data_IF_183115387114
#
_entry.id   IF_183115387114
#
_cell.length_a   1.000
_cell.length_b   1.000
_cell.length_c   1.000
_cell.angle_alpha   90.00
_cell.angle_beta   90.00
_cell.angle_gamma   90.00
#
_symmetry.space_group_name_H-M   'P 1'
#
loop_
_entity.id
_entity.type
_entity.pdbx_description
1 polymer ?
#
# COMPACT_ATOMS: atom_id res chain seq x y z
N UNK A 1 -32.60 -44.05 64.01
CA UNK A 1 -32.40 -44.74 62.44
C UNK A 1 -31.83 -43.77 61.36
N UNK A 2 -31.63 -42.83 61.61
CA UNK A 2 -30.74 -41.66 60.82
C UNK A 2 -29.12 -42.55 60.30
N UNK A 3 -28.44 -43.62 61.07
CA UNK A 3 -27.30 -44.01 60.66
C UNK A 3 -27.95 -44.88 59.42
N UNK A 4 -28.99 -45.67 59.60
CA UNK A 4 -29.23 -46.85 58.67
C UNK A 4 -29.85 -46.19 57.40
N UNK A 5 -30.32 -44.95 57.21
CA UNK A 5 -30.60 -43.93 55.83
C UNK A 5 -29.40 -43.37 55.09
N UNK A 6 -28.55 -43.07 55.83
CA UNK A 6 -27.05 -42.71 55.13
C UNK A 6 -26.48 -43.82 54.51
N UNK A 7 -26.48 -44.95 55.46
CA UNK A 7 -25.53 -46.04 55.43
C UNK A 7 -26.33 -46.72 54.01
N UNK A 8 -27.43 -46.89 53.79
CA UNK A 8 -28.52 -47.77 52.85
C UNK A 8 -28.04 -46.93 51.34
N UNK A 9 -27.64 -45.23 51.33
CA UNK A 9 -27.52 -44.53 50.15
C UNK A 9 -25.88 -45.07 49.80
N UNK A 10 -24.87 -45.18 50.59
CA UNK A 10 -23.64 -45.40 50.51
C UNK A 10 -23.59 -46.87 50.39
N UNK A 11 -24.47 -47.86 50.62
CA UNK A 11 -24.26 -48.97 50.58
C UNK A 11 -25.05 -49.36 48.92
N UNK A 12 -25.77 -48.61 48.63
CA UNK A 12 -26.63 -48.57 47.58
C UNK A 12 -25.37 -48.69 46.00
N UNK A 13 -26.19 -49.56 45.15
CA UNK A 13 -25.01 -49.91 43.84
C UNK A 13 -24.42 -48.38 42.79
N UNK A 14 -25.73 -47.48 43.11
CA UNK A 14 -25.81 -46.07 42.33
C UNK A 14 -24.71 -45.48 42.07
N UNK A 15 -23.91 -45.28 43.58
CA UNK A 15 -23.05 -44.67 43.35
C UNK A 15 -21.26 -45.20 42.79
N UNK A 16 -21.34 -46.36 43.27
CA UNK A 16 -20.33 -47.02 42.55
C UNK A 16 -20.39 -47.73 40.66
N UNK A 17 -22.02 -47.26 41.05
CA UNK A 17 -22.37 -47.56 39.03
C UNK A 17 -21.94 -46.18 38.35
N UNK A 18 -22.16 -44.98 38.92
CA UNK A 18 -21.97 -43.78 38.45
C UNK A 18 -20.16 -43.60 38.41
N UNK A 19 -19.55 -43.62 39.44
CA UNK A 19 -18.51 -44.27 39.01
C UNK A 19 -18.08 -44.45 37.88
N UNK A 20 -17.93 -46.12 37.94
CA UNK A 20 -17.74 -46.98 36.79
C UNK A 20 -18.13 -46.81 35.38
N UNK A 21 -18.74 -45.64 35.35
CA UNK A 21 -19.57 -45.02 34.13
C UNK A 21 -18.55 -43.61 33.87
N UNK A 22 -17.72 -42.90 35.19
CA UNK A 22 -17.73 -41.37 34.88
C UNK A 22 -15.78 -42.47 34.25
N UNK A 23 -15.36 -43.49 34.79
CA UNK A 23 -14.12 -44.18 34.43
C UNK A 23 -14.40 -44.14 33.47
N UNK A 24 -15.35 -45.00 32.67
CA UNK A 24 -15.34 -45.73 31.16
C UNK A 24 -15.54 -44.44 30.09
N UNK A 25 -16.21 -43.71 31.02
CA UNK A 25 -16.33 -42.28 30.07
C UNK A 25 -14.49 -41.63 29.55
N UNK A 26 -14.21 -41.43 30.89
CA UNK A 26 -12.54 -41.09 30.64
C UNK A 26 -11.81 -41.98 29.87
N UNK A 27 -11.75 -43.38 30.20
CA UNK A 27 -11.04 -43.95 29.06
C UNK A 27 -11.30 -43.62 27.71
N UNK A 28 -12.61 -43.94 26.94
CA UNK A 28 -13.18 -44.06 25.99
C UNK A 28 -13.15 -42.55 25.60
N UNK A 29 -13.04 -41.29 25.83
CA UNK A 29 -13.17 -39.89 25.56
C UNK A 29 -12.76 -39.64 24.19
N UNK A 30 -11.85 -39.70 23.78
CA UNK A 30 -11.16 -39.65 23.07
C UNK A 30 -11.31 -40.29 21.69
N UNK A 31 -12.48 -41.44 21.85
CA UNK A 31 -12.44 -42.62 20.59
C UNK A 31 -14.03 -42.18 20.56
N UNK A 32 -14.61 -41.78 21.45
CA UNK A 32 -15.77 -41.63 21.08
C UNK A 32 -16.68 -40.53 19.88
N UNK A 33 -17.78 -40.33 19.12
CA UNK A 33 -18.11 -38.99 18.59
C UNK A 33 -18.43 -38.23 19.90
N UNK A 34 -19.01 -37.03 19.57
CA UNK A 34 -19.05 -35.92 20.41
C UNK A 34 -20.48 -36.23 20.91
N UNK A 35 -21.51 -36.45 19.94
CA UNK A 35 -22.99 -36.79 20.38
C UNK A 35 -22.71 -38.30 21.48
N UNK A 36 -22.13 -39.11 21.28
CA UNK A 36 -21.86 -40.09 22.03
C UNK A 36 -21.40 -39.83 23.37
N UNK A 37 -19.93 -38.88 23.71
CA UNK A 37 -20.01 -38.50 24.46
C UNK A 37 -20.76 -37.51 25.11
N UNK A 38 -21.80 -36.62 24.33
CA UNK A 38 -22.90 -35.68 24.99
C UNK A 38 -23.79 -36.62 26.02
N UNK A 39 -24.24 -38.18 25.39
CA UNK A 39 -25.40 -38.99 25.75
C UNK A 39 -24.93 -39.91 27.21
N UNK A 40 -23.80 -40.32 26.75
CA UNK A 40 -22.97 -40.41 28.14
C UNK A 40 -23.14 -39.26 29.11
N UNK A 41 -22.65 -38.21 29.46
CA UNK A 41 -22.51 -37.39 30.09
C UNK A 41 -23.78 -37.48 30.53
N UNK A 42 -25.24 -37.21 30.14
CA UNK A 42 -26.58 -36.44 30.37
C UNK A 42 -26.61 -37.86 31.03
N UNK A 43 -26.28 -38.94 30.93
CA UNK A 43 -26.61 -40.15 31.54
C UNK A 43 -26.34 -40.57 32.96
N UNK A 44 -24.96 -39.96 32.96
CA UNK A 44 -24.20 -39.38 34.57
C UNK A 44 -24.93 -38.50 35.27
N UNK A 45 -25.42 -37.39 34.49
CA UNK A 45 -25.72 -36.14 35.58
C UNK A 45 -27.68 -36.92 36.01
N UNK A 46 -27.85 -37.23 35.20
CA UNK A 46 -29.30 -37.75 35.46
C UNK A 46 -29.36 -38.53 36.92
N UNK A 47 -28.47 -39.89 37.05
CA UNK A 47 -28.28 -40.48 38.10
C UNK A 47 -27.49 -39.93 39.35
N UNK A 48 -26.71 -38.84 38.40
CA UNK A 48 -26.47 -37.83 40.16
C UNK A 48 -27.84 -36.88 41.08
N UNK A 49 -28.26 -36.66 40.27
CA UNK A 49 -29.71 -36.04 40.68
C UNK A 49 -31.02 -36.90 41.18
N UNK A 50 -30.55 -38.08 40.68
CA UNK A 50 -31.31 -38.89 41.60
C UNK A 50 -30.74 -39.39 42.95
N UNK A 51 -29.38 -39.36 42.77
CA UNK A 51 -28.28 -39.53 44.17
C UNK A 51 -28.77 -38.48 45.12
N UNK A 52 -28.74 -37.32 44.66
CA UNK A 52 -29.17 -36.19 45.39
C UNK A 52 -30.49 -36.04 45.97
N UNK A 53 -31.22 -36.19 45.51
CA UNK A 53 -32.75 -36.36 45.66
C UNK A 53 -32.84 -37.62 46.89
N UNK A 54 -32.60 -38.22 47.12
CA UNK A 54 -32.43 -39.80 48.10
C UNK A 54 -31.96 -39.19 49.23
N UNK A 55 -30.50 -38.45 49.34
CA UNK A 55 -29.58 -37.33 50.20
C UNK A 55 -30.68 -36.52 50.79
N UNK A 56 -31.40 -35.59 49.62
CA UNK A 56 -31.97 -34.70 50.61
C UNK A 56 -33.15 -35.20 51.63
N UNK A 57 -34.17 -36.15 50.33
CA UNK A 57 -35.03 -36.94 51.79
C UNK A 57 -34.49 -38.00 52.74
N UNK A 58 -33.53 -38.08 52.67
CA UNK A 58 -32.99 -38.62 54.03
C UNK A 58 -32.23 -37.94 55.33
N UNK A 59 -32.12 -36.83 54.63
CA UNK A 59 -31.62 -35.25 55.48
C UNK A 59 -32.67 -35.27 56.36
N UNK A 60 -34.29 -34.73 55.23
CA UNK A 60 -35.47 -34.34 55.81
C UNK A 60 -35.68 -35.38 56.85
N UNK A 61 -35.67 -36.82 56.83
CA UNK A 61 -36.14 -37.67 57.75
C UNK A 61 -35.61 -37.78 58.97
N UNK A 62 -34.08 -37.31 59.14
CA UNK A 62 -32.96 -37.07 60.19
C UNK A 62 -33.62 -35.43 60.94
N UNK A 63 -34.52 -34.74 59.97
CA UNK A 63 -34.28 -33.28 60.36
C UNK A 63 -36.10 -33.32 61.38
N UNK A 64 -37.01 -34.63 61.07
CA UNK A 64 -38.06 -34.80 61.28
C UNK A 64 -37.79 -35.77 62.83
N UNK A 65 -36.96 -36.59 62.81
CA UNK A 65 -36.65 -37.48 64.12
C UNK A 65 -36.41 -36.87 65.28
N UNK A 66 -36.08 -35.28 65.34
CA UNK A 66 -35.43 -34.64 66.32
C UNK A 66 -36.22 -33.26 66.86
N UNK A 67 -36.27 -33.94 68.51
CA UNK A 67 -37.19 -32.77 68.81
C UNK A 67 -36.58 -32.07 69.64
N UNK A 68 -35.09 -31.66 69.61
CA UNK A 68 -34.42 -31.09 71.04
C UNK A 68 -34.03 -29.69 70.52
N UNK A 69 -34.21 -29.30 68.92
CA UNK A 69 -33.85 -27.94 69.05
C UNK A 69 -35.15 -27.32 68.16
N UNK A 70 -36.61 -27.02 68.71
CA UNK A 70 -37.31 -26.51 68.08
C UNK A 70 -37.19 -25.45 68.90
N UNK A 71 -36.10 -24.74 68.81
CA UNK A 71 -36.55 -23.13 68.71
C UNK A 71 -34.89 -22.61 67.71
N UNK A 72 -34.77 -22.52 66.47
CA UNK A 72 -33.85 -21.10 66.45
C UNK A 72 -34.29 -20.66 64.79
N UNK A 73 -34.34 -19.22 64.87
CA UNK A 73 -35.36 -18.79 63.71
C UNK A 73 -34.12 -18.55 62.65
N UNK A 74 -33.82 -19.25 61.32
CA UNK A 74 -33.13 -19.39 60.46
C UNK A 74 -33.89 -18.27 59.76
N UNK A 75 -33.50 -17.09 59.15
CA UNK A 75 -33.36 -16.29 58.38
C UNK A 75 -33.72 -16.76 56.95
N UNK A 76 -35.17 -16.28 56.11
CA UNK A 76 -35.22 -16.35 54.84
C UNK A 76 -34.45 -15.59 54.09
N UNK A 77 -33.07 -15.57 53.79
CA UNK A 77 -32.87 -14.87 52.87
C UNK A 77 -31.18 -15.81 52.26
N UNK A 78 -31.36 -16.64 50.95
CA UNK A 78 -30.81 -16.88 50.09
C UNK A 78 -31.77 -18.23 49.07
N UNK A 79 -31.78 -18.15 47.93
CA UNK A 79 -32.53 -18.33 46.33
C UNK A 79 -33.90 -18.51 46.46
N UNK A 80 -34.52 -17.89 45.21
CA UNK A 80 -35.50 -17.71 44.68
C UNK A 80 -35.96 -18.77 43.88
N UNK A 81 -35.56 -19.94 43.51
CA UNK A 81 -36.16 -20.97 43.04
C UNK A 81 -35.91 -22.42 43.56
N UNK A 82 -37.69 -22.87 43.63
CA UNK A 82 -38.25 -24.73 44.46
C UNK A 82 -38.49 -23.83 46.10
N UNK A 83 -39.78 -23.17 46.32
CA UNK A 83 -40.55 -23.44 47.24
C UNK A 83 -41.82 -23.44 46.58
N UNK A 84 -42.71 -24.36 45.98
CA UNK A 84 -44.00 -24.62 45.50
C UNK A 84 -44.39 -25.82 46.12
N UNK A 85 -44.62 -25.90 47.16
CA UNK A 85 -45.61 -27.21 47.59
C UNK A 85 -45.44 -27.23 49.21
N UNK A 86 -46.60 -26.74 49.87
CA UNK A 86 -47.53 -27.09 51.43
C UNK A 86 -46.63 -27.87 52.14
N UNK A 87 -46.85 -27.19 53.43
CA UNK A 87 -47.46 -28.05 54.53
C UNK A 87 -46.84 -26.86 55.48
N UNK A 88 -47.98 -26.08 56.31
CA UNK A 88 -47.99 -26.33 57.51
C UNK A 88 -49.27 -26.26 58.52
N UNK A 89 -49.40 -27.19 59.69
CA UNK A 89 -50.83 -27.43 59.65
C UNK A 89 -51.33 -26.65 61.25
N UNK A 90 -52.93 -26.86 61.46
CA UNK A 90 -53.47 -26.68 62.50
C UNK A 90 -54.22 -24.96 62.85
N UNK A 91 -54.79 -24.81 62.01
CA UNK A 91 -56.34 -24.65 62.63
C UNK A 91 -57.71 -24.81 62.50
N UNK A 92 -58.73 -25.12 62.75
CA UNK A 92 -59.90 -25.59 62.40
C UNK A 92 -60.62 -24.91 61.87
N UNK A 93 -60.95 -24.76 60.39
CA UNK A 93 -61.41 -23.90 59.47
C UNK A 93 -62.39 -24.55 58.50
N UNK A 94 -64.03 -23.83 58.29
CA UNK A 94 -64.50 -24.47 58.01
C UNK A 94 -64.79 -24.66 56.21
N UNK A 95 -65.02 -25.97 55.81
CA UNK A 95 -64.39 -27.23 55.09
C UNK A 95 -65.34 -26.01 53.70
N UNK A 96 -65.87 -24.87 53.55
CA UNK A 96 -66.70 -24.03 52.75
C UNK A 96 -65.53 -23.32 52.64
N UNK A 97 -64.43 -22.61 52.93
CA UNK A 97 -63.37 -21.64 52.45
C UNK A 97 -61.92 -22.27 51.96
N UNK A 98 -62.08 -23.75 51.92
CA UNK A 98 -60.79 -24.03 51.14
C UNK A 98 -61.36 -24.63 49.31
N UNK A 99 -62.67 -25.22 49.51
CA UNK A 99 -63.25 -25.81 48.21
C UNK A 99 -62.60 -24.09 47.21
N UNK A 100 -63.27 -22.80 47.89
CA UNK A 100 -62.91 -21.59 46.78
C UNK A 100 -61.75 -21.00 46.73
N UNK A 101 -60.38 -21.54 47.84
CA UNK A 101 -59.07 -21.22 47.62
C UNK A 101 -58.31 -22.13 46.39
N UNK A 102 -59.05 -23.30 46.67
CA UNK A 102 -58.66 -24.16 45.54
C UNK A 102 -58.88 -23.71 44.17
N UNK A 103 -60.10 -23.45 44.06
CA UNK A 103 -61.13 -22.97 42.94
C UNK A 103 -60.21 -21.55 42.53
N UNK A 104 -59.63 -20.59 43.19
CA UNK A 104 -59.04 -19.58 43.17
C UNK A 104 -57.60 -19.98 43.02
N UNK A 105 -57.14 -21.13 43.11
CA UNK A 105 -55.57 -21.40 42.61
C UNK A 105 -55.50 -21.73 41.48
N UNK A 106 -56.58 -22.96 41.02
CA UNK A 106 -56.73 -23.34 40.06
C UNK A 106 -56.99 -21.98 38.61
N UNK A 107 -57.67 -20.95 39.06
CA UNK A 107 -57.77 -20.46 37.89
C UNK A 107 -56.71 -19.19 37.97
N UNK A 108 -55.86 -18.96 39.15
CA UNK A 108 -54.74 -18.45 38.73
C UNK A 108 -53.53 -18.62 38.39
N UNK A 109 -53.29 -20.22 38.57
CA UNK A 109 -52.64 -21.33 37.38
C UNK A 109 -52.70 -21.17 36.16
N UNK A 110 -54.41 -21.01 35.52
CA UNK A 110 -54.90 -21.02 33.87
C UNK A 110 -54.40 -19.77 33.83
N UNK A 111 -54.73 -18.77 34.14
CA UNK A 111 -54.32 -17.02 33.56
C UNK A 111 -52.62 -17.00 33.54
N UNK A 112 -52.02 -17.74 34.60
CA UNK A 112 -50.80 -17.89 34.53
C UNK A 112 -50.17 -18.64 33.10
N UNK A 113 -50.12 -19.68 32.97
CA UNK A 113 -50.47 -20.53 32.12
C UNK A 113 -50.91 -19.68 30.41
N UNK A 114 -52.12 -19.23 30.71
CA UNK A 114 -52.49 -18.04 29.50
C UNK A 114 -51.12 -16.88 28.92
N UNK A 115 -50.83 -16.49 29.93
CA UNK A 115 -49.65 -15.33 30.48
C UNK A 115 -47.85 -16.19 29.68
N UNK A 116 -48.18 -17.48 30.12
CA UNK A 116 -46.82 -17.74 29.16
C UNK A 116 -47.21 -18.42 27.94
N UNK A 117 -48.56 -18.69 27.09
CA UNK A 117 -48.88 -19.54 26.34
C UNK A 117 -48.76 -17.70 24.90
N UNK A 118 -48.79 -16.64 25.21
CA UNK A 118 -48.93 -15.58 24.86
C UNK A 118 -47.33 -15.14 25.03
N UNK A 119 -46.80 -15.53 25.64
CA UNK A 119 -45.19 -14.77 25.44
C UNK A 119 -44.60 -15.85 24.88
N UNK A 120 -44.84 -17.14 24.58
CA UNK A 120 -44.01 -18.24 23.87
C UNK A 120 -44.47 -17.62 22.08
N UNK A 121 -45.52 -17.35 22.47
CA UNK A 121 -46.27 -17.15 20.82
C UNK A 121 -45.42 -15.86 20.51
N UNK A 122 -45.33 -14.55 20.68
CA UNK A 122 -44.53 -13.67 20.54
C UNK A 122 -43.31 -14.06 20.77
N UNK A 123 -42.55 -15.06 21.33
CA UNK A 123 -41.39 -15.15 21.17
C UNK A 123 -41.18 -15.79 19.98
N UNK A 124 -41.70 -16.85 19.66
CA UNK A 124 -41.19 -17.97 18.75
C UNK A 124 -41.78 -16.76 16.94
N UNK A 125 -43.06 -16.27 17.10
CA UNK A 125 -42.63 -14.67 15.41
C UNK A 125 -42.09 -14.00 15.97
N UNK A 126 -41.09 -13.78 16.93
CA UNK A 126 -40.07 -12.31 16.99
C UNK A 126 -38.49 -13.54 16.55
N UNK A 127 -38.38 -14.97 16.36
CA UNK A 127 -37.61 -15.54 15.94
C UNK A 127 -37.87 -16.26 14.54
N UNK A 128 -39.06 -16.07 14.01
CA UNK A 128 -39.54 -16.54 12.73
C UNK A 128 -39.07 -15.34 12.31
N UNK A 129 -39.25 -14.17 12.65
CA UNK A 129 -39.04 -12.95 11.71
C UNK A 129 -37.25 -12.48 11.64
N UNK A 130 -36.69 -12.72 13.03
CA UNK A 130 -34.73 -12.79 12.85
C UNK A 130 -34.45 -14.09 11.57
N UNK A 131 -35.42 -15.23 11.77
CA UNK A 131 -34.90 -16.41 11.03
C UNK A 131 -35.05 -16.23 9.22
N UNK A 132 -36.10 -15.09 8.75
CA UNK A 132 -36.41 -14.47 7.70
C UNK A 132 -35.39 -13.65 7.39
N UNK A 133 -35.17 -12.56 8.05
CA UNK A 133 -34.01 -11.44 7.77
C UNK A 133 -32.72 -12.30 7.88
N UNK A 134 -32.00 -13.19 8.59
CA UNK A 134 -30.58 -13.95 8.27
C UNK A 134 -31.00 -14.62 6.97
N UNK A 135 -31.89 -15.59 6.81
CA UNK A 135 -32.05 -15.96 5.61
C UNK A 135 -31.85 -15.16 3.91
N UNK A 136 -32.66 -13.50 3.79
CA UNK A 136 -32.42 -12.68 3.24
C UNK A 136 -31.13 -12.32 3.34
N UNK A 137 -30.22 -12.21 4.42
CA UNK A 137 -29.11 -11.62 4.30
C UNK A 137 -28.03 -12.89 4.02
N UNK A 138 -28.38 -13.89 3.80
CA UNK A 138 -27.66 -14.94 2.90
C UNK A 138 -27.75 -14.69 2.21
N UNK A 139 -29.12 -14.82 1.17
CA UNK A 139 -29.41 -14.89 0.20
C UNK A 139 -28.55 -13.93 -0.49
N UNK A 140 -28.74 -12.50 -0.53
CA UNK A 140 -27.52 -11.01 -0.57
C UNK A 140 -26.85 -11.18 -0.50
N UNK A 141 -25.94 -12.02 0.06
CA UNK A 141 -24.18 -12.39 0.47
C UNK A 141 -24.18 -13.02 -0.53
N UNK A 142 -24.85 -14.15 -0.91
CA UNK A 142 -24.39 -15.25 -1.92
C UNK A 142 -24.84 -14.86 -3.51
N UNK A 143 -25.71 -13.89 -3.47
CA UNK A 143 -25.87 -12.97 -4.44
C UNK A 143 -24.59 -12.24 -4.99
N UNK A 144 -23.96 -11.23 -3.97
CA UNK A 144 -22.70 -10.81 -4.18
C UNK A 144 -21.89 -10.65 -4.48
N UNK A 145 -21.29 -12.21 -3.93
CA UNK A 145 -20.57 -13.42 -4.17
C UNK A 145 -20.26 -13.74 -5.09
N UNK A 146 -21.61 -13.86 -5.66
CA UNK A 146 -21.42 -14.14 -7.48
C UNK A 146 -21.25 -13.64 -8.45
N UNK A 147 -21.45 -12.08 -7.99
CA UNK A 147 -21.42 -11.04 -8.64
C UNK A 147 -19.90 -11.08 -9.15
N UNK A 148 -19.30 -11.02 -7.84
CA UNK A 148 -17.70 -10.75 -7.92
C UNK A 148 -16.83 -11.59 -8.32
N UNK A 149 -17.34 -13.05 -8.30
CA UNK A 149 -17.06 -14.67 -8.64
C UNK A 149 -17.15 -13.43 -10.40
N UNK A 150 -17.90 -13.21 -10.79
CA UNK A 150 -18.13 -13.15 -12.20
C UNK A 150 -17.82 -12.32 -12.81
N UNK A 151 -17.51 -10.77 -12.44
CA UNK A 151 -16.50 -9.57 -12.31
C UNK A 151 -14.90 -10.33 -12.43
N UNK A 152 -14.81 -11.26 -11.48
CA UNK A 152 -13.46 -11.59 -11.24
C UNK A 152 -12.78 -12.48 -12.24
N UNK A 153 -13.72 -13.13 -13.00
CA UNK A 153 -14.01 -13.71 -14.34
C UNK A 153 -13.48 -13.35 -15.77
N UNK A 154 -14.98 -12.08 -15.77
CA UNK A 154 -14.45 -10.85 -16.81
C UNK A 154 -12.66 -10.40 -16.64
N UNK A 155 -12.61 -9.61 -15.77
CA UNK A 155 -11.22 -9.19 -15.30
C UNK A 155 -9.97 -9.77 -15.75
N UNK A 156 -9.78 -11.84 -15.16
CA UNK A 156 -9.08 -11.77 -15.78
C UNK A 156 -8.57 -12.82 -17.58
N UNK A 157 -10.21 -12.49 -17.73
CA UNK A 157 -10.05 -12.33 -19.42
C UNK A 157 -9.39 -11.37 -19.80
N UNK A 158 -10.07 -10.40 -19.47
CA UNK A 158 -9.62 -8.72 -20.12
C UNK A 158 -8.07 -8.71 -20.13
N UNK A 159 -7.36 -9.36 -18.68
CA UNK A 159 -6.00 -9.14 -18.44
C UNK A 159 -5.39 -10.06 -19.36
N UNK A 160 -6.08 -11.31 -19.68
CA UNK A 160 -5.51 -12.22 -20.83
C UNK A 160 -5.32 -11.83 -22.15
N UNK A 161 -6.22 -10.86 -22.46
CA UNK A 161 -6.28 -10.30 -24.29
C UNK A 161 -5.61 -9.17 -24.01
N UNK A 162 -5.31 -8.20 -23.08
CA UNK A 162 -4.69 -7.30 -23.22
C UNK A 162 -3.20 -7.41 -23.17
N UNK A 163 -2.77 -8.50 -22.13
CA UNK A 163 -1.36 -9.00 -22.60
C UNK A 163 -1.22 -9.64 -23.73
N UNK A 164 -1.84 -10.52 -24.70
CA UNK A 164 -2.49 -10.76 -25.92
C UNK A 164 -2.01 -9.76 -27.09
N UNK A 165 -2.59 -8.27 -26.96
CA UNK A 165 -2.25 -7.21 -27.33
C UNK A 165 -1.05 -6.62 -27.56
N UNK A 166 -0.32 -6.16 -25.73
CA UNK A 166 0.90 -5.93 -25.67
C UNK A 166 1.89 -6.62 -26.53
N UNK A 167 1.89 -8.27 -26.25
CA UNK A 167 2.88 -9.13 -26.96
C UNK A 167 2.64 -8.72 -29.04
N UNK A 168 1.63 -8.46 -29.05
CA UNK A 168 1.56 -8.50 -30.54
C UNK A 168 2.11 -7.04 -31.27
N UNK A 169 1.81 -5.97 -30.32
CA UNK A 169 2.21 -4.31 -30.41
C UNK A 169 3.83 -4.72 -30.08
N UNK A 170 4.10 -5.46 -29.52
CA UNK A 170 5.41 -5.46 -29.11
C UNK A 170 6.69 -6.18 -30.08
N UNK A 171 5.58 -7.62 -30.68
CA UNK A 171 6.09 -7.80 -32.01
C UNK A 171 6.41 -6.60 -33.12
N UNK A 172 4.94 -6.31 -33.40
CA UNK A 172 4.72 -5.23 -34.22
C UNK A 172 5.66 -4.31 -34.15
N UNK A 173 5.97 -3.43 -32.89
CA UNK A 173 7.07 -2.34 -32.90
C UNK A 173 8.41 -2.88 -33.27
N UNK A 174 9.12 -4.12 -32.54
CA UNK A 174 10.43 -4.61 -32.80
C UNK A 174 10.71 -4.64 -34.50
N UNK A 175 9.85 -5.39 -35.40
CA UNK A 175 9.82 -5.53 -36.54
C UNK A 175 9.81 -4.07 -37.39
N UNK A 176 8.97 -2.98 -37.16
CA UNK A 176 8.78 -1.60 -37.39
C UNK A 176 10.24 -0.95 -37.06
N UNK A 177 10.99 -1.20 -35.77
CA UNK A 177 12.12 -1.04 -35.66
C UNK A 177 13.71 -1.42 -36.42
N UNK A 178 13.62 -2.95 -36.69
CA UNK A 178 14.50 -3.38 -37.58
C UNK A 178 14.18 -2.65 -38.71
N UNK A 179 13.07 -2.32 -39.55
CA UNK A 179 13.35 -1.65 -40.32
C UNK A 179 13.59 -0.36 -40.76
N UNK A 180 13.31 0.63 -40.05
CA UNK A 180 14.22 1.75 -39.78
C UNK A 180 15.48 1.86 -39.61
N UNK A 181 16.28 0.42 -38.64
CA UNK A 181 17.59 0.23 -38.55
C UNK A 181 18.09 0.14 -39.71
N UNK A 182 17.60 -0.76 -40.50
CA UNK A 182 18.04 -0.97 -42.05
C UNK A 182 17.84 0.13 -42.80
N UNK A 183 17.12 1.33 -42.89
CA UNK A 183 17.07 2.36 -43.53
C UNK A 183 17.74 3.64 -43.15
N UNK A 184 18.07 3.37 -41.64
CA UNK A 184 19.45 4.09 -41.80
C UNK A 184 20.45 3.75 -41.96
N UNK A 185 21.27 2.48 -41.46
CA UNK A 185 22.28 1.82 -42.31
C UNK A 185 22.53 2.17 -43.68
N UNK A 186 21.27 1.73 -44.87
CA UNK A 186 21.22 2.51 -45.98
C UNK A 186 21.18 4.02 -46.17
N UNK A 187 20.61 4.74 -45.66
CA UNK A 187 21.21 6.32 -45.51
C UNK A 187 22.31 6.51 -44.91
N UNK A 188 23.05 6.20 -44.09
CA UNK A 188 24.44 6.53 -43.65
C UNK A 188 25.54 5.96 -44.47
N UNK A 189 25.14 4.51 -45.56
CA UNK A 189 26.46 4.44 -46.45
C UNK A 189 26.29 5.03 -47.46
N UNK A 190 24.98 6.00 -48.21
CA UNK A 190 24.95 7.13 -49.10
C UNK A 190 25.38 8.32 -48.67
N UNK A 191 25.53 8.53 -47.37
CA UNK A 191 25.97 9.43 -46.69
C UNK A 191 27.61 9.72 -47.08
N UNK A 192 28.01 8.74 -46.58
CA UNK A 192 29.71 8.38 -46.81
C UNK A 192 30.01 8.20 -48.45
N UNK A 193 29.28 7.55 -49.14
CA UNK A 193 29.54 7.87 -50.90
C UNK A 193 29.34 9.44 -50.94
N UNK A 194 28.60 9.87 -50.85
CA UNK A 194 28.52 11.44 -51.14
C UNK A 194 29.82 12.09 -50.25
N UNK A 195 29.91 12.22 -48.87
CA UNK A 195 31.08 12.66 -48.32
C UNK A 195 32.40 12.33 -49.27
N UNK A 196 32.81 10.86 -49.92
CA UNK A 196 34.26 10.53 -50.31
C UNK A 196 34.18 11.37 -51.92
N UNK A 197 32.48 11.45 -52.64
CA UNK A 197 33.11 12.39 -53.80
C UNK A 197 33.41 13.51 -53.31
N UNK A 198 32.87 14.37 -52.63
CA UNK A 198 33.03 15.47 -52.05
C UNK A 198 34.66 15.89 -51.92
N UNK A 199 35.00 14.94 -50.96
CA UNK A 199 36.82 14.72 -51.10
C UNK A 199 37.76 14.91 -51.98
N UNK A 200 37.11 14.13 -53.33
CA UNK A 200 37.83 14.03 -54.26
C UNK A 200 37.24 15.30 -55.22
N UNK A 201 36.65 16.17 -54.98
CA UNK A 201 36.14 17.06 -55.51
C UNK A 201 36.95 18.50 -55.28
N UNK A 202 36.72 18.95 -53.95
CA UNK A 202 37.66 19.72 -53.52
C UNK A 202 39.11 19.74 -53.43
N UNK A 203 39.63 18.99 -53.84
CA UNK A 203 40.78 19.48 -54.53
C UNK A 203 41.66 19.94 -55.86
N UNK A 204 40.34 19.38 -56.74
CA UNK A 204 39.90 20.05 -57.96
C UNK A 204 39.37 21.61 -58.39
N UNK A 205 38.29 21.80 -57.12
CA UNK A 205 37.95 23.32 -56.82
C UNK A 205 38.90 24.15 -56.81
N UNK A 206 39.95 23.67 -55.44
CA UNK A 206 41.24 24.61 -55.11
C UNK A 206 41.85 24.51 -56.22
N UNK A 207 42.18 23.30 -57.24
CA UNK A 207 43.28 23.95 -58.35
C UNK A 207 42.42 25.13 -59.66
N UNK A 208 41.12 24.81 -59.48
CA UNK A 208 40.16 25.42 -60.55
C UNK A 208 40.50 27.28 -60.05
N UNK A 209 40.06 26.91 -58.36
CA UNK A 209 40.64 28.48 -58.08
C UNK A 209 41.96 29.21 -58.22
N UNK A 210 42.83 28.27 -58.72
CA UNK A 210 44.25 28.35 -58.58
C UNK A 210 44.56 29.05 -60.06
N UNK A 211 44.07 28.17 -60.89
CA UNK A 211 44.03 28.46 -62.40
C UNK A 211 43.44 29.80 -62.91
N UNK A 212 42.30 30.16 -61.94
CA UNK A 212 41.59 31.12 -62.49
C UNK A 212 42.43 32.85 -61.82
N UNK A 213 42.86 32.77 -60.63
CA UNK A 213 43.43 33.38 -60.15
C UNK A 213 44.95 33.74 -61.11
N UNK A 214 45.61 32.81 -61.54
CA UNK A 214 46.73 32.93 -62.79
C UNK A 214 46.06 33.44 -63.93
N UNK A 215 45.34 32.72 -64.34
CA UNK A 215 44.34 33.72 -65.51
C UNK A 215 44.23 35.49 -65.35
N UNK A 216 43.34 35.82 -64.02
CA UNK A 216 43.59 36.89 -63.75
C UNK A 216 44.54 37.62 -63.59
N UNK A 217 45.75 37.37 -62.99
CA UNK A 217 47.33 37.62 -62.95
C UNK A 217 47.74 38.11 -64.32
N UNK A 218 47.76 37.24 -65.30
CA UNK A 218 48.15 37.22 -66.93
C UNK A 218 47.28 38.40 -67.07
N UNK A 219 46.00 38.26 -67.18
CA UNK A 219 45.49 39.46 -67.98
C UNK A 219 45.82 40.53 -67.41
N UNK A 220 45.95 40.86 -65.97
CA UNK A 220 46.77 42.29 -65.73
C UNK A 220 47.97 42.73 -65.92
N UNK A 221 48.85 41.74 -66.00
CA UNK A 221 50.32 42.03 -66.52
C UNK A 221 49.73 41.90 -68.66
N UNK A 222 49.06 41.39 -68.91
CA UNK A 222 48.92 41.84 -70.36
C UNK A 222 48.39 43.42 -70.52
N UNK A 223 47.41 43.80 -69.43
CA UNK A 223 46.87 45.13 -69.56
C UNK A 223 48.05 45.86 -69.04
N UNK A 224 49.05 45.76 -68.37
CA UNK A 224 50.70 46.54 -67.99
C UNK A 224 51.23 46.62 -69.19
N UNK A 225 51.70 45.76 -69.76
CA UNK A 225 52.40 45.34 -71.09
C UNK A 225 51.92 46.34 -72.03
N UNK A 226 50.45 46.16 -72.87
CA UNK A 226 50.25 46.94 -73.74
C UNK A 226 49.93 48.43 -73.15
N UNK A 227 49.73 48.82 -71.68
CA UNK A 227 49.65 50.01 -71.53
C UNK A 227 51.47 50.79 -71.86
N UNK A 228 52.04 49.75 -71.23
CA UNK A 228 53.42 50.01 -71.51
C UNK A 228 54.26 50.25 -73.08
N UNK A 229 53.69 49.20 -73.91
CA UNK A 229 53.67 49.56 -75.20
C UNK A 229 53.29 50.32 -76.11
N UNK A 230 51.91 51.20 -75.71
CA UNK A 230 51.06 52.41 -75.99
C UNK A 230 52.36 53.53 -75.78
N UNK A 231 52.60 53.75 -74.50
CA UNK A 231 53.89 54.63 -74.50
C UNK A 231 54.94 54.85 -74.82
N UNK A 232 55.41 53.21 -75.13
CA UNK A 232 56.72 53.12 -76.07
C UNK A 232 56.70 53.82 -77.53
N UNK A 233 55.16 53.21 -77.33
CA UNK A 233 54.90 53.84 -78.93
C UNK A 233 54.53 55.71 -79.22
N UNK A 234 54.09 55.93 -78.42
CA UNK A 234 54.21 57.73 -78.22
C UNK A 234 55.54 57.91 -78.24
N UNK A 235 56.39 57.74 -77.40
CA UNK A 235 57.86 57.94 -77.10
C UNK A 235 58.48 57.46 -78.07
N UNK A 236 58.36 56.57 -79.11
CA UNK A 236 58.86 56.25 -80.53
C UNK A 236 58.83 57.45 -81.54
N UNK A 237 57.13 57.55 -81.38
CA UNK A 237 56.55 58.55 -82.35
C UNK A 237 57.10 59.96 -82.24
N UNK A 238 57.00 60.09 -80.77
CA UNK A 238 58.29 61.29 -79.93
C UNK A 238 59.34 61.89 -80.76
N UNK A 239 60.51 60.43 -80.62
CA UNK A 239 61.15 60.63 -81.16
C UNK A 239 61.31 60.71 -82.54
N UNK A 240 60.58 59.96 -83.47
CA UNK A 240 60.41 59.90 -84.80
C UNK A 240 60.01 61.73 -85.07
N UNK A 241 59.00 62.16 -84.36
CA UNK A 241 58.87 63.80 -84.51
C UNK A 241 59.99 64.46 -84.22
N UNK A 242 61.09 64.05 -83.61
CA UNK A 242 62.19 65.03 -82.95
C UNK A 242 63.10 64.84 -84.20
N UNK A 243 63.09 64.01 -84.70
CA UNK A 243 64.51 63.43 -86.19
C UNK A 243 63.62 63.94 -87.07
N UNK A 244 62.32 64.40 -87.39
CA UNK A 244 61.49 65.04 -88.10
C UNK A 244 61.55 66.98 -88.18
N UNK A 245 62.18 67.32 -86.65
CA UNK A 245 61.95 68.39 -86.34
C UNK A 245 63.08 69.06 -85.78
N UNK A 246 64.14 69.14 -86.40
CA UNK A 246 65.61 70.24 -86.84
C UNK A 246 65.34 71.43 -87.31
N UNK A 247 64.30 72.10 -86.59
CA UNK A 247 64.37 74.40 -86.57
C UNK A 247 63.53 74.16 -85.61
N UNK A 248 64.35 75.20 -84.87
CA UNK A 248 63.97 76.41 -83.95
C UNK A 248 63.64 76.23 -82.78
N UNK A 249 64.69 76.78 -82.05
CA UNK A 249 64.79 76.98 -80.48
C UNK A 249 63.87 78.43 -80.62
N UNK A 250 63.43 79.40 -79.40
CA UNK A 250 63.60 79.08 -78.01
C UNK A 250 62.56 79.79 -76.70
N UNK A 251 63.26 79.32 -75.64
CA UNK A 251 62.93 80.30 -74.35
C UNK A 251 61.71 80.91 -73.74
N UNK A 252 60.76 80.04 -72.90
CA UNK A 252 60.65 81.87 -72.46
C UNK A 252 60.18 81.09 -70.11
N UNK A 253 60.72 80.99 -69.11
CA UNK A 253 59.93 81.34 -68.08
C UNK A 253 59.44 80.32 -66.77
N UNK A 254 59.65 79.93 -65.77
CA UNK A 254 59.68 79.81 -64.72
C UNK A 254 58.78 80.63 -63.92
N UNK A 255 57.84 80.22 -62.70
CA UNK A 255 58.03 80.20 -61.38
C UNK A 255 57.16 78.81 -60.50
N UNK A 256 57.69 78.38 -59.69
CA UNK A 256 57.21 77.52 -58.55
C UNK A 256 56.23 78.77 -57.60
N UNK A 257 55.46 78.19 -56.11
CA UNK A 257 55.94 76.51 -55.57
C UNK A 257 54.31 76.21 -55.01
N UNK A 258 54.56 75.01 -54.23
CA UNK A 258 53.42 74.62 -53.02
C UNK A 258 53.71 73.89 -52.50
N UNK A 259 54.02 73.03 -51.24
CA UNK A 259 53.69 71.27 -50.59
C UNK A 259 52.27 71.25 -50.06
N UNK A 260 52.09 70.25 -49.55
CA UNK A 260 51.79 68.87 -49.54
C UNK A 260 50.43 68.53 -49.35
N UNK A 261 49.77 67.33 -49.78
CA UNK A 261 48.21 66.46 -48.93
C UNK A 261 48.22 65.17 -48.87
N UNK A 262 47.71 65.25 -47.26
CA UNK A 262 47.67 64.33 -46.65
C UNK A 262 46.64 63.12 -47.22
N UNK A 263 47.42 62.00 -46.31
CA UNK A 263 46.09 60.79 -46.39
C UNK A 263 44.57 60.95 -45.74
N UNK A 264 44.32 59.66 -46.70
CA UNK A 264 42.84 59.14 -45.91
C UNK A 264 40.95 59.62 -46.12
N UNK A 265 40.46 58.78 -46.61
CA UNK A 265 39.50 58.81 -46.41
C UNK A 265 38.96 57.20 -46.34
N UNK A 266 38.60 56.76 -45.12
CA UNK A 266 37.56 55.45 -44.17
C UNK A 266 36.37 55.81 -45.10
N UNK A 267 35.90 54.31 -44.91
CA UNK A 267 34.84 54.04 -43.58
C UNK A 267 35.38 52.99 -43.64
N UNK A 268 35.25 52.75 -41.82
CA UNK A 268 34.67 51.71 -41.34
C UNK A 268 33.72 51.41 -40.46
N UNK A 269 32.77 51.30 -40.59
CA UNK A 269 31.76 50.90 -39.37
C UNK A 269 30.37 49.93 -39.88
N UNK A 270 30.10 49.02 -38.64
CA UNK A 270 29.05 47.87 -38.26
C UNK A 270 28.94 46.78 -38.91
N UNK A 271 29.06 45.63 -38.87
CA UNK A 271 28.57 45.13 -37.37
C UNK A 271 28.22 43.32 -37.14
N UNK A 272 28.47 43.31 -36.12
CA UNK A 272 27.50 41.62 -35.86
C UNK A 272 28.64 40.61 -35.67
N UNK A 273 29.24 40.00 -34.28
CA UNK A 273 29.25 39.40 -33.71
C UNK A 273 28.80 37.55 -34.16
N UNK A 274 29.07 36.45 -33.21
CA UNK A 274 30.56 36.41 -32.54
C UNK A 274 30.73 34.98 -33.18
N UNK A 275 32.52 34.68 -32.26
CA UNK A 275 32.84 33.55 -32.20
C UNK A 275 32.93 33.11 -30.63
N UNK A 276 31.95 31.78 -30.33
CA UNK A 276 32.32 31.22 -29.14
C UNK A 276 33.63 30.66 -28.54
N UNK A 277 34.00 30.74 -27.56
CA UNK A 277 34.76 29.67 -26.31
C UNK A 277 34.97 30.09 -25.39
N UNK A 278 34.54 30.16 -23.96
CA UNK A 278 34.45 29.27 -23.15
C UNK A 278 35.73 29.03 -22.74
N UNK A 279 36.27 29.79 -21.44
CA UNK A 279 36.94 29.38 -20.62
C UNK A 279 36.48 28.70 -19.15
N UNK A 280 36.80 28.37 -18.86
CA UNK A 280 36.46 27.50 -17.38
C UNK A 280 36.91 28.24 -16.12
N UNK A 281 36.29 28.76 -15.36
CA UNK A 281 36.18 29.29 -13.97
C UNK A 281 35.60 28.44 -12.88
N UNK A 282 36.29 27.70 -12.01
CA UNK A 282 35.44 26.99 -11.12
C UNK A 282 36.03 27.97 -10.06
N UNK A 283 34.48 28.30 -9.61
CA UNK A 283 34.73 28.83 -8.23
C UNK A 283 34.03 27.65 -7.33
N UNK A 284 34.64 26.98 -6.36
CA UNK A 284 33.98 26.60 -5.53
C UNK A 284 33.64 27.24 -4.17
N UNK A 285 32.07 27.17 -4.09
CA UNK A 285 31.23 28.02 -3.34
C UNK A 285 30.39 27.16 -2.60
N UNK A 286 30.23 26.27 -1.28
CA UNK A 286 29.31 25.50 -0.76
C UNK A 286 28.21 26.14 -0.27
N UNK A 287 27.24 25.44 -0.25
CA UNK A 287 25.86 25.90 0.16
C UNK A 287 24.87 26.18 -1.18
N UNK A 288 24.66 25.81 -2.24
CA UNK A 288 23.34 25.28 -2.62
C UNK A 288 22.82 24.01 -2.89
N UNK A 289 22.53 23.49 -1.72
CA UNK A 289 21.14 22.06 -1.66
C UNK A 289 19.93 22.76 -1.65
N UNK A 290 20.02 22.95 -3.37
CA UNK A 290 18.51 23.44 -3.55
C UNK A 290 18.22 22.10 -4.76
N UNK A 291 17.65 21.14 -3.55
CA UNK A 291 17.14 19.60 -4.67
C UNK A 291 15.69 20.09 -4.77
N UNK A 292 15.12 19.76 -5.65
CA UNK A 292 13.57 19.93 -6.11
C UNK A 292 13.03 19.90 -5.11
N UNK A 293 11.68 20.98 -4.68
CA UNK A 293 10.78 20.85 -3.96
C UNK A 293 9.74 19.97 -4.39
N UNK A 294 10.04 18.56 -4.21
CA UNK A 294 9.31 17.51 -4.12
C UNK A 294 8.53 16.89 -2.60
N UNK A 295 6.84 17.53 -3.08
CA UNK A 295 6.00 17.17 -1.98
C UNK A 295 6.40 16.03 -1.04
N UNK A 296 6.25 15.99 0.12
CA UNK A 296 6.41 15.03 1.13
C UNK A 296 5.38 13.57 0.77
N UNK A 297 4.40 13.43 -0.49
CA UNK A 297 3.94 12.99 -0.49
C UNK A 297 4.57 12.22 -1.68
N UNK A 298 5.27 12.97 -2.65
CA UNK A 298 6.01 11.97 -3.83
C UNK A 298 6.63 10.76 -3.32
N UNK A 299 6.37 9.69 -3.96
CA UNK A 299 7.01 8.50 -3.89
C UNK A 299 8.93 8.88 -3.80
N UNK A 300 9.14 9.19 -4.56
CA UNK A 300 10.87 9.52 -4.60
C UNK A 300 11.11 10.65 -3.80
N UNK A 301 10.20 10.77 -2.89
CA UNK A 301 11.06 11.50 -1.30
C UNK A 301 12.24 10.73 -0.46
N UNK A 302 13.25 11.45 0.08
CA UNK A 302 14.34 10.85 0.27
C UNK A 302 13.65 10.05 1.79
N UNK A 303 12.70 10.19 2.33
CA UNK A 303 12.77 10.29 3.67
C UNK A 303 11.45 8.91 3.65
N UNK A 304 11.08 9.19 2.34
CA UNK A 304 10.37 7.82 2.34
C UNK A 304 10.84 6.54 1.39
N UNK A 305 11.89 7.19 0.61
CA UNK A 305 12.79 5.94 0.57
C UNK A 305 13.50 5.17 1.73
N UNK A 306 14.41 5.72 2.87
CA UNK A 306 14.79 5.42 3.66
C UNK A 306 13.86 4.79 4.79
N UNK A 307 12.53 5.24 4.68
CA UNK A 307 11.33 4.22 5.58
C UNK A 307 11.36 2.96 4.92
N UNK A 308 11.17 3.07 3.95
CA UNK A 308 10.56 1.56 2.95
C UNK A 308 12.08 0.73 2.96
N UNK A 309 13.39 1.40 2.96
CA UNK A 309 14.68 0.56 2.93
C UNK A 309 14.73 -0.14 4.21
N UNK A 310 14.56 0.86 5.32
CA UNK A 310 14.86 0.54 6.63
C UNK A 310 13.40 -0.79 6.62
N UNK A 311 11.95 -0.13 6.56
CA UNK A 311 10.98 -1.61 6.85
C UNK A 311 11.41 -2.76 6.34
N UNK A 312 11.99 -2.93 5.04
CA UNK A 312 12.54 -4.05 4.28
C UNK A 312 13.30 -4.64 4.88
N UNK A 313 14.64 -4.10 5.76
CA UNK A 313 15.76 -4.39 6.00
C UNK A 313 15.03 -5.42 7.38
N UNK A 314 13.80 -4.68 8.27
CA UNK A 314 13.37 -4.97 9.19
C UNK A 314 12.96 -6.71 8.98
N UNK A 315 11.70 -6.46 7.60
CA UNK A 315 11.08 -7.47 7.48
C UNK A 315 12.06 -8.78 7.19
N UNK A 316 13.44 -8.36 6.82
CA UNK A 316 14.17 -9.56 6.20
C UNK A 316 14.82 -9.52 7.43
N UNK A 317 15.36 -9.10 8.56
CA UNK A 317 15.65 -9.78 9.69
C UNK A 317 14.55 -10.60 10.39
N UNK A 318 13.24 -9.91 10.58
CA UNK A 318 12.32 -10.76 11.30
C UNK A 318 11.69 -12.36 10.81
N UNK A 319 11.98 -12.67 8.90
CA UNK A 319 11.90 -13.13 8.30
C UNK A 319 12.81 -14.40 8.65
N UNK A 320 13.86 -13.61 9.00
CA UNK A 320 15.37 -14.93 8.49
C UNK A 320 15.76 -15.26 10.30
N UNK A 321 15.63 -14.16 10.74
CA UNK A 321 16.40 -14.34 12.45
C UNK A 321 15.39 -14.80 13.20
N UNK A 322 14.59 -13.81 13.70
CA UNK A 322 13.68 -13.50 14.64
C UNK A 322 12.27 -14.79 14.35
N UNK A 323 12.25 -15.08 13.24
CA UNK A 323 11.71 -16.36 12.82
C UNK A 323 12.17 -17.80 13.45
N UNK A 324 13.47 -17.94 13.16
CA UNK A 324 13.61 -19.30 13.33
C UNK A 324 14.06 -19.18 14.86
N UNK A 325 14.57 -18.27 15.36
CA UNK A 325 14.47 -17.92 17.18
C UNK A 325 12.77 -18.41 17.80
N UNK A 326 11.88 -17.30 17.41
CA UNK A 326 10.52 -18.03 17.89
C UNK A 326 9.93 -19.50 17.18
N UNK A 327 10.46 -20.04 15.97
CA UNK A 327 10.44 -21.50 15.58
C UNK A 327 11.26 -22.61 16.67
N UNK A 328 12.00 -22.11 17.22
CA UNK A 328 12.52 -23.05 17.98
C UNK A 328 12.08 -22.75 19.57
N UNK A 329 11.62 -21.41 19.90
CA UNK A 329 11.13 -21.34 21.38
C UNK A 329 9.59 -22.41 21.00
N UNK A 330 8.92 -21.85 20.00
CA UNK A 330 7.54 -22.87 19.71
C UNK A 330 7.60 -24.61 19.87
N UNK A 331 9.29 -24.87 19.08
CA UNK A 331 9.33 -26.14 19.30
C UNK A 331 9.44 -27.00 20.44
N UNK A 332 9.84 -26.19 21.79
CA UNK A 332 10.18 -26.72 23.16
C UNK A 332 8.66 -26.92 23.74
N UNK A 333 7.45 -26.08 23.13
CA UNK A 333 6.62 -26.85 23.55
C UNK A 333 5.37 -27.79 22.60
N UNK A 334 5.57 -27.78 21.61
CA UNK A 334 5.10 -28.29 20.30
C UNK A 334 5.53 -29.23 19.02
N UNK A 335 6.06 -29.94 19.01
CA UNK A 335 6.59 -30.60 17.73
C UNK A 335 6.25 -30.51 16.34
N UNK A 336 4.79 -29.98 15.99
CA UNK A 336 4.33 -29.50 14.98
C UNK A 336 4.66 -28.67 14.20
N UNK A 337 5.68 -28.93 13.51
CA UNK A 337 6.11 -27.95 12.65
C UNK A 337 5.18 -26.92 11.90
N UNK A 338 4.36 -27.37 11.25
CA UNK A 338 3.22 -27.03 10.19
C UNK A 338 2.26 -25.96 11.01
N UNK A 339 2.10 -26.33 12.43
CA UNK A 339 0.90 -25.88 13.57
C UNK A 339 1.96 -24.63 14.01
N UNK A 340 3.16 -24.65 14.32
CA UNK A 340 3.86 -23.59 14.75
C UNK A 340 3.88 -22.49 13.69
N UNK A 341 4.48 -23.21 12.24
CA UNK A 341 4.54 -22.13 11.09
C UNK A 341 3.53 -20.86 11.27
N UNK A 342 2.12 -21.77 11.50
CA UNK A 342 0.63 -21.30 11.09
C UNK A 342 0.48 -20.13 12.64
N UNK A 343 0.94 -20.47 13.90
CA UNK A 343 1.01 -19.75 14.90
C UNK A 343 1.57 -18.13 14.69
N UNK A 344 2.88 -18.40 14.07
CA UNK A 344 3.95 -17.18 14.02
C UNK A 344 2.99 -16.56 12.98
N UNK A 345 2.97 -17.39 11.59
CA UNK A 345 2.54 -16.48 10.68
C UNK A 345 1.21 -15.75 10.88
N UNK A 346 0.07 -16.11 11.71
CA UNK A 346 -0.87 -15.50 12.04
C UNK A 346 -0.57 -14.20 13.14
N UNK A 347 0.52 -14.71 13.87
CA UNK A 347 1.11 -13.37 14.86
C UNK A 347 1.75 -12.55 13.91
N UNK A 348 2.50 -12.33 13.44
CA UNK A 348 2.96 -11.64 12.64
C UNK A 348 2.10 -10.58 11.78
N UNK A 349 0.77 -11.53 10.70
CA UNK A 349 -0.20 -10.69 10.31
C UNK A 349 -1.11 -10.32 11.35
N UNK A 350 -1.21 -10.15 12.31
CA UNK A 350 -2.48 -9.60 13.33
C UNK A 350 -1.27 -8.45 13.89
N UNK A 351 -0.14 -8.35 14.08
CA UNK A 351 0.66 -7.21 14.71
C UNK A 351 0.64 -6.50 12.89
N UNK A 352 1.04 -6.86 12.02
CA UNK A 352 0.95 -5.72 10.89
C UNK A 352 -0.47 -4.64 11.18
N UNK A 353 -1.49 -5.88 10.98
CA UNK A 353 -2.47 -5.55 10.89
C UNK A 353 -3.47 -4.24 12.04
N UNK A 354 -2.59 -4.74 13.18
CA UNK A 354 -2.62 -3.47 14.51
C UNK A 354 -2.19 -2.37 14.12
N UNK A 355 -0.40 -2.42 13.77
CA UNK A 355 -0.03 -1.44 13.67
C UNK A 355 -0.77 -0.50 12.14
N UNK A 356 -1.21 -1.00 11.50
CA UNK A 356 -1.82 -0.61 10.63
C UNK A 356 -2.95 0.51 10.84
N UNK A 357 -3.70 -0.46 11.66
CA UNK A 357 -4.93 0.11 11.69
C UNK A 357 -4.74 1.40 13.16
N UNK A 358 -4.09 1.25 13.97
CA UNK A 358 -3.48 2.47 14.90
C UNK A 358 -2.32 3.63 13.89
N UNK A 359 -1.91 3.27 12.93
CA UNK A 359 -1.30 4.76 12.43
C UNK A 359 -2.08 5.17 11.30
N UNK A 360 -3.56 4.29 10.96
CA UNK A 360 -4.48 5.16 10.91
C UNK A 360 -5.39 6.27 10.92
N UNK A 361 -5.43 5.58 12.88
CA UNK A 361 -6.51 6.35 13.53
C UNK A 361 -5.37 7.54 14.29
N UNK A 362 -4.09 7.29 14.53
CA UNK A 362 -3.08 8.66 14.54
C UNK A 362 -2.92 9.71 13.53
N UNK A 363 -3.11 9.12 12.63
CA UNK A 363 -2.87 9.98 10.87
C UNK A 363 -3.77 11.05 11.18
N UNK A 364 -5.33 10.44 11.57
CA UNK A 364 -6.39 10.95 11.63
C UNK A 364 -6.40 12.08 12.89
N UNK A 365 -5.90 11.51 13.59
CA UNK A 365 -6.33 12.84 14.50
C UNK A 365 -4.89 13.90 14.77
N UNK A 366 -3.34 13.47 13.81
CA UNK A 366 -2.74 14.57 13.06
C UNK A 366 -3.22 15.50 12.70
N UNK A 367 -4.45 14.82 11.14
CA UNK A 367 -4.67 15.76 10.65
C UNK A 367 -5.70 16.61 11.25
N UNK A 368 -6.66 16.40 12.22
CA UNK A 368 -7.16 16.88 12.75
C UNK A 368 -6.66 18.54 13.83
N UNK A 369 -5.66 17.93 14.34
CA UNK A 369 -4.32 18.47 15.07
C UNK A 369 -3.91 19.93 14.11
N UNK A 370 -3.25 19.00 12.58
CA UNK A 370 -2.75 20.40 11.87
C UNK A 370 -3.14 21.38 11.58
N UNK A 371 -4.82 20.56 11.10
CA UNK A 371 -5.79 21.42 10.80
C UNK A 371 -6.04 22.92 11.57
N UNK A 372 -6.06 22.90 12.76
CA UNK A 372 -6.20 24.15 13.77
C UNK A 372 -5.04 24.93 13.59
N UNK A 373 -3.73 24.48 13.26
CA UNK A 373 -2.74 25.39 12.98
C UNK A 373 -2.00 25.82 11.36
N UNK A 374 -2.60 25.01 10.71
CA UNK A 374 -2.21 25.34 9.40
C UNK A 374 -2.39 26.47 8.48
N UNK A 375 -1.76 27.07 8.36
CA UNK A 375 -1.58 28.42 7.79
C UNK A 375 -0.48 28.65 6.60
N UNK A 376 0.16 27.95 5.16
CA UNK A 376 0.60 28.33 4.38
C UNK A 376 0.19 27.63 3.06
N UNK A 377 1.06 27.75 1.86
CA UNK A 377 0.73 27.33 0.74
C UNK A 377 0.56 26.23 0.23
N UNK A 378 1.19 25.17 1.12
CA UNK A 378 1.28 23.73 0.76
C UNK A 378 0.21 23.13 1.34
N UNK A 379 -0.51 22.24 1.01
CA UNK A 379 -1.92 21.30 1.34
C UNK A 379 -1.91 20.97 2.57
N UNK A 380 -3.03 21.10 2.97
CA UNK A 380 -3.13 20.22 4.51
C UNK A 380 -2.91 18.35 4.66
N UNK A 381 -2.70 18.02 3.32
CA UNK A 381 -1.89 16.42 3.63
C UNK A 381 -0.45 16.40 3.52
N UNK A 382 -0.03 17.59 2.95
CA UNK A 382 1.53 18.10 2.81
C UNK A 382 1.95 18.14 4.38
N UNK A 383 1.14 19.01 4.81
CA UNK A 383 1.81 19.63 5.77
C UNK A 383 1.86 18.44 6.99
N UNK A 384 0.84 17.53 6.86
CA UNK A 384 0.43 16.41 7.52
C UNK A 384 1.26 15.32 7.39
N UNK A 385 2.24 15.28 6.10
CA UNK A 385 2.51 14.39 6.32
C UNK A 385 4.32 14.92 6.60
N UNK A 386 4.65 16.00 6.66
CA UNK A 386 5.52 16.99 6.81
C UNK A 386 5.77 17.04 8.19
N UNK A 387 4.54 16.89 9.40
CA UNK A 387 4.28 16.23 10.52
C UNK A 387 4.46 15.06 11.02
N UNK A 388 3.98 14.38 10.06
CA UNK A 388 4.35 12.99 10.53
C UNK A 388 6.24 12.55 10.33
N UNK A 389 6.51 13.10 8.85
CA UNK A 389 7.95 13.15 8.84
C UNK A 389 8.63 13.44 10.25
N UNK A 390 8.64 14.41 10.61
CA UNK A 390 9.14 15.38 12.06
C UNK A 390 9.44 14.48 13.10
N UNK A 391 7.75 14.02 13.28
CA UNK A 391 7.79 13.83 15.20
C UNK A 391 7.34 12.41 15.10
N UNK A 392 8.62 11.35 14.13
CA UNK A 392 8.36 9.87 14.08
C UNK A 392 8.70 9.38 15.09
N UNK A 393 10.21 9.88 16.60
CA UNK A 393 10.61 9.25 17.76
C UNK A 393 9.49 9.43 18.82
N UNK A 394 8.25 10.12 18.24
CA UNK A 394 6.72 9.97 19.18
C UNK A 394 6.56 8.53 19.70
N UNK A 395 6.90 7.44 18.24
CA UNK A 395 6.35 6.42 18.11
C UNK A 395 6.65 5.11 18.74
N UNK A 396 7.28 5.38 20.39
CA UNK A 396 7.85 4.57 20.63
C UNK A 396 6.82 3.48 21.33
N UNK A 397 6.91 2.42 21.51
CA UNK A 397 5.35 1.24 21.30
C UNK A 397 4.74 0.69 22.54
N UNK A 398 5.13 2.31 24.01
CA UNK A 398 4.61 1.83 25.27
C UNK A 398 2.83 2.07 24.93
N UNK A 399 2.11 2.42 24.14
CA UNK A 399 1.31 2.92 23.94
C UNK A 399 0.30 1.65 23.35
N UNK A 400 0.75 0.49 22.91
CA UNK A 400 0.31 -0.42 21.61
C UNK A 400 0.64 -2.01 22.82
N UNK A 401 1.06 -1.90 23.84
CA UNK A 401 1.16 -2.99 24.75
C UNK A 401 0.26 -2.75 26.07
N UNK A 402 -0.30 -1.57 25.91
CA UNK A 402 -1.00 -1.80 27.54
C UNK A 402 -2.11 -1.82 27.22
#
# INVERSE_FOLDING_TARGET
>A
MARYGIGRLMDSQEIPSMQRKLENLYDTYNYNSNLTNYLKCSEIIEQNAGVQRKLVGSLCDISSESPIYSATRCYPYRYPYYYSSYYYPYYYYPYTAAASAAAAAASAALTTEAALNTTIARKNAEISDLSYKYERELDDLESDLNCAKINNRQLKTELSDTKGELISERARSASRNLSNQADIAALKAKLSRAELKLCTLEPKAVLAQQLEREISDLKDEIRRVKCDNTVLAEHNEFQAELIRSRAASPICYWPRPVSPIYIRSRPCSRAASPCRLRALSRSVSPCRVGLPSDSPLSPNHCTQVIRQDSLTARFNDLYTIDRLSAMDTLRTFSDDYENNQRILFAAVQEAFSVAKRLFAEWKIRVRSTVALTHLGPETLEEAVQNYINRNIDLYDLPVMTS
#
